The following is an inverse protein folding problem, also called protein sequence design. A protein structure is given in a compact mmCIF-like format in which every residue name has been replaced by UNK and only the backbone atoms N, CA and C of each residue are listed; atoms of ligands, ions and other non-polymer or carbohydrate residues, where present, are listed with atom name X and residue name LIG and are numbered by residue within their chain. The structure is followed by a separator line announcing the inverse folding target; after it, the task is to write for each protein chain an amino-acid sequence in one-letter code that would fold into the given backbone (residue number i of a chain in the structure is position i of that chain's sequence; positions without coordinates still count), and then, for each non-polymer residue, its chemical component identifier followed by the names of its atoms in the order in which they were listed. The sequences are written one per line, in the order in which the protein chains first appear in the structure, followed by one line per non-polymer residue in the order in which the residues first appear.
data_IF_339369558655
#
_entry.id   IF_339369558655
#
_cell.length_a   1.000
_cell.length_b   1.000
_cell.length_c   1.000
_cell.angle_alpha   90.00
_cell.angle_beta   90.00
_cell.angle_gamma   90.00
#
_symmetry.space_group_name_H-M   'P 1'
#
loop_
_entity.id
_entity.type
_entity.pdbx_description
1 polymer ?
#
# COMPACT_ATOMS: atom_id res chain seq x y z
N UNK A 1 -18.77 5.19 -7.05
CA UNK A 1 -19.03 6.26 -7.49
C UNK A 1 -20.52 5.73 -8.88
N UNK A 2 -21.41 6.24 -8.89
CA UNK A 2 -22.36 5.60 -9.45
C UNK A 2 -21.88 6.46 -10.95
N UNK A 3 -21.53 5.71 -12.13
CA UNK A 3 -21.52 6.72 -13.40
C UNK A 3 -22.26 6.02 -14.45
N UNK A 4 -23.02 6.97 -14.33
CA UNK A 4 -24.59 5.80 -16.05
C UNK A 4 -24.84 4.83 -15.34
N UNK A 5 -25.46 4.13 -14.24
CA UNK A 5 -26.16 3.11 -13.59
C UNK A 5 -25.32 2.10 -13.07
N UNK A 6 -24.42 2.37 -13.70
CA UNK A 6 -22.79 1.13 -12.87
C UNK A 6 -22.64 1.21 -12.19
N UNK A 7 -22.15 0.56 -11.06
CA UNK A 7 -21.61 0.25 -9.86
C UNK A 7 -19.93 -0.04 -10.15
N UNK A 8 -18.99 1.45 -10.28
CA UNK A 8 -18.03 1.12 -10.48
C UNK A 8 -17.33 0.83 -9.18
N UNK A 9 -16.83 -0.47 -8.56
CA UNK A 9 -15.72 -0.49 -7.53
C UNK A 9 -14.27 0.35 -7.68
N UNK A 10 -14.36 1.84 -7.54
CA UNK A 10 -13.28 2.44 -7.52
C UNK A 10 -11.72 1.41 -7.55
N UNK A 11 -11.10 2.58 -8.07
CA UNK A 11 -9.00 1.81 -7.58
C UNK A 11 -8.79 1.88 -6.19
N UNK A 12 -9.31 0.85 -5.07
CA UNK A 12 -8.46 1.19 -3.92
C UNK A 12 -7.33 1.13 -4.47
N UNK A 13 -6.88 1.97 -2.96
CA UNK A 13 -5.89 2.26 -2.99
C UNK A 13 -4.84 1.41 -2.07
N UNK A 14 -4.00 0.59 -2.78
CA UNK A 14 -3.06 -0.44 -2.26
C UNK A 14 -1.65 0.27 -2.96
N UNK A 15 -0.24 -0.24 -1.74
CA UNK A 15 0.45 -0.53 -1.72
C UNK A 15 1.23 -1.69 -1.69
N UNK A 16 2.39 -2.03 -1.92
CA UNK A 16 3.55 -3.21 -2.44
C UNK A 16 4.72 -2.35 -1.75
N UNK A 17 5.31 -2.85 -0.82
CA UNK A 17 6.53 -2.94 -0.56
C UNK A 17 7.39 -4.10 -0.63
N UNK A 18 8.60 -3.71 -1.90
CA UNK A 18 9.50 -5.37 -2.53
C UNK A 18 10.37 -4.99 -2.25
N UNK A 19 11.24 -6.27 -1.53
CA UNK A 19 12.77 -6.77 -1.60
C UNK A 19 13.82 -6.22 -2.71
N UNK A 20 15.28 -6.19 -2.15
CA UNK A 20 15.90 -6.23 -3.53
C UNK A 20 16.34 -7.87 -4.15
N UNK A 21 15.57 -8.95 -3.71
CA UNK A 21 14.93 -9.67 -4.61
C UNK A 21 13.84 -10.09 -5.28
N UNK A 22 13.46 -9.13 -5.22
CA UNK A 22 12.05 -9.10 -6.15
C UNK A 22 10.59 -9.99 -5.13
N UNK A 23 10.76 -10.12 -4.04
CA UNK A 23 10.13 -10.50 -3.28
C UNK A 23 9.04 -9.42 -2.58
N UNK A 24 7.66 -9.81 -2.57
CA UNK A 24 6.61 -8.70 -1.59
C UNK A 24 6.72 -9.26 -0.31
N UNK A 25 7.69 -7.99 0.34
CA UNK A 25 8.40 -7.95 1.89
C UNK A 25 6.94 -7.62 2.69
N UNK A 26 6.09 -6.57 2.29
CA UNK A 26 4.97 -5.95 2.72
C UNK A 26 3.54 -5.56 1.70
N UNK A 27 2.15 -5.63 2.10
CA UNK A 27 1.25 -5.33 1.69
C UNK A 27 0.46 -4.26 2.26
N UNK A 28 0.24 -2.88 1.24
CA UNK A 28 -0.75 -2.14 2.61
C UNK A 28 -2.00 -2.14 1.48
N UNK A 29 -2.84 -2.33 2.18
CA UNK A 29 -4.42 -2.24 1.54
C UNK A 29 -5.66 -0.80 2.46
N UNK A 30 -5.79 -0.05 1.79
CA UNK A 30 -7.01 0.90 2.03
C UNK A 30 -6.01 1.58 2.66
N UNK A 31 -5.05 2.02 2.16
CA UNK A 31 -4.01 2.98 3.13
C UNK A 31 -4.66 4.37 3.15
N UNK A 32 -4.65 5.07 4.13
CA UNK A 32 -4.58 6.97 4.61
C UNK A 32 -3.80 7.27 4.60
N UNK A 33 -3.32 8.55 3.08
CA UNK A 33 -2.22 8.95 2.87
C UNK A 33 -1.35 9.74 3.35
N UNK A 34 -2.07 10.66 4.78
CA UNK A 34 -1.44 11.27 6.00
C UNK A 34 -0.32 10.24 6.42
N UNK A 35 -1.07 8.99 6.81
CA UNK A 35 -0.39 8.11 7.62
C UNK A 35 0.72 7.30 6.66
N UNK A 36 0.52 6.99 6.08
CA UNK A 36 1.07 6.01 4.99
C UNK A 36 2.85 6.27 4.88
N UNK A 37 3.19 7.13 4.74
CA UNK A 37 4.49 7.53 4.65
C UNK A 37 5.65 7.33 5.67
N UNK A 38 5.11 7.68 7.40
CA UNK A 38 5.41 7.54 8.40
C UNK A 38 5.85 5.19 7.95
N UNK A 39 4.49 5.51 8.07
CA UNK A 39 4.16 3.43 8.60
C UNK A 39 5.43 2.77 7.61
N UNK A 40 5.06 3.65 6.15
CA UNK A 40 6.58 2.92 5.71
C UNK A 40 7.87 2.87 5.81
N UNK A 41 8.28 4.14 6.21
CA UNK A 41 9.79 4.42 6.69
C UNK A 41 9.61 3.79 7.87
N UNK A 42 8.81 3.43 8.43
CA UNK A 42 8.77 2.18 10.12
C UNK A 42 8.99 0.73 9.98
N UNK A 43 8.25 0.32 8.63
CA UNK A 43 7.97 -0.49 8.31
C UNK A 43 10.31 -0.78 7.19
N UNK A 44 10.21 -0.19 6.39
CA UNK A 44 11.41 0.17 5.90
C UNK A 44 12.90 -0.23 7.20
N UNK A 45 12.66 0.61 8.50
CA UNK A 45 13.93 0.38 9.51
C UNK A 45 13.42 -0.82 9.98
N UNK A 46 12.28 -1.49 9.92
CA UNK A 46 12.05 -2.98 10.62
C UNK A 46 12.60 -4.18 9.55
N UNK A 47 12.59 -3.79 8.39
CA UNK A 47 13.14 -4.91 7.67
C UNK A 47 14.65 -4.26 6.88
N UNK A 48 15.10 -3.68 7.14
CA UNK A 48 16.47 -3.13 7.08
C UNK A 48 17.46 -3.95 8.44
N UNK A 49 16.82 -3.85 9.80
CA UNK A 49 17.60 -4.43 10.63
C UNK A 49 17.38 -5.93 10.88
N UNK A 50 16.86 -6.36 10.43
CA UNK A 50 16.92 -7.89 10.15
C UNK A 50 17.77 -8.58 8.99
#
# INVERSE_FOLDING_TARGET
KKFMGREYMGVARSSFLIDPEGKIAKIYFNVKPAEHATQVMQDLETLAAK
#
